data_IF_409743839876
#
_entry.id   IF_409743839876
#
_cell.length_a   1.000
_cell.length_b   1.000
_cell.length_c   1.000
_cell.angle_alpha   90.00
_cell.angle_beta   90.00
_cell.angle_gamma   90.00
#
_symmetry.space_group_name_H-M   'P 1'
#
loop_
_entity.id
_entity.type
_entity.pdbx_description
1 polymer ?
#
# COMPACT_ATOMS: atom_id res chain seq x y z
N UNK A 1 -0.18 9.26 18.93
CA UNK A 1 -0.11 8.14 17.83
C UNK A 1 0.92 7.26 18.04
N UNK A 2 0.09 6.46 17.58
CA UNK A 2 0.79 4.11 18.01
C UNK A 2 0.03 3.58 16.71
N UNK A 3 1.15 2.95 16.39
CA UNK A 3 0.81 2.28 15.01
C UNK A 3 1.08 0.62 15.35
N UNK A 4 0.12 -0.13 14.88
CA UNK A 4 0.15 -1.66 15.26
C UNK A 4 0.28 -2.19 14.01
N UNK A 5 0.77 -3.61 13.60
CA UNK A 5 0.96 -3.90 13.26
C UNK A 5 -0.03 -5.78 12.94
N UNK A 6 -0.84 -5.30 12.27
CA UNK A 6 -2.17 -6.62 11.77
C UNK A 6 -1.02 -7.67 10.68
N UNK A 7 -0.71 -9.37 11.01
CA UNK A 7 -0.62 -10.43 10.55
C UNK A 7 -1.92 -10.50 9.69
N UNK A 8 -1.91 -11.09 7.70
CA UNK A 8 -2.78 -11.11 6.85
C UNK A 8 -2.29 -12.25 6.89
N UNK A 9 -3.39 -12.96 5.60
CA UNK A 9 -3.14 -13.65 4.74
C UNK A 9 -2.73 -12.77 3.36
N UNK A 10 -1.32 -13.68 2.73
CA UNK A 10 -0.92 -12.78 1.31
C UNK A 10 -1.79 -12.64 0.67
N UNK A 11 -2.01 -10.94 -0.09
CA UNK A 11 -2.52 -10.81 -1.03
C UNK A 11 -4.28 -10.16 -0.66
N UNK A 12 -4.51 -10.48 0.72
CA UNK A 12 -5.75 -10.14 1.80
C UNK A 12 -5.50 -8.49 1.63
N UNK A 13 -4.23 -7.75 2.39
CA UNK A 13 -4.08 -6.78 2.98
C UNK A 13 -5.29 -5.55 2.63
N UNK A 14 -5.24 -5.36 1.44
CA UNK A 14 -6.06 -4.26 1.69
C UNK A 14 -7.74 -4.45 1.49
N UNK A 15 -8.09 -5.91 1.69
CA UNK A 15 -9.30 -6.27 1.81
C UNK A 15 -9.58 -6.24 3.30
N UNK A 16 -8.33 -6.83 4.36
CA UNK A 16 -8.30 -6.85 5.51
C UNK A 16 -8.63 -5.16 6.29
N UNK A 17 -7.67 -3.97 5.81
CA UNK A 17 -7.80 -3.08 5.94
C UNK A 17 -9.18 -2.39 6.13
N UNK A 18 -9.67 -2.74 4.58
CA UNK A 18 -11.17 -2.03 4.41
C UNK A 18 -12.21 -2.50 5.33
N UNK A 19 -11.79 -3.90 5.91
CA UNK A 19 -12.95 -4.22 6.76
C UNK A 19 -12.02 -3.82 8.22
N UNK A 20 -11.56 -3.90 8.97
CA UNK A 20 -10.85 -3.31 9.80
C UNK A 20 -11.49 -1.35 9.99
N UNK A 21 -11.58 -0.70 9.08
CA UNK A 21 -12.04 0.55 9.12
C UNK A 21 -13.74 0.30 8.73
N UNK A 22 -13.95 -0.75 7.91
CA UNK A 22 -16.05 -0.70 7.99
C UNK A 22 -16.58 -0.74 9.59
N UNK A 23 -15.59 -1.22 10.35
CA UNK A 23 -16.17 -2.06 11.78
C UNK A 23 -16.37 -0.49 12.40
N UNK A 24 -15.81 0.83 12.37
CA UNK A 24 -16.15 2.21 12.67
C UNK A 24 -15.69 1.98 14.21
N UNK A 25 -15.00 1.08 14.79
CA UNK A 25 -14.52 1.29 16.32
C UNK A 25 -13.65 2.84 16.53
N UNK A 26 -14.14 3.13 17.58
CA UNK A 26 -14.08 4.51 18.07
C UNK A 26 -12.45 4.43 18.38
N UNK A 27 -11.95 3.97 18.68
CA UNK A 27 -10.44 3.83 18.71
C UNK A 27 -9.30 3.50 17.70
N UNK A 28 -10.34 3.22 16.79
CA UNK A 28 -9.38 2.73 15.30
C UNK A 28 -9.67 4.03 14.57
N UNK A 29 -8.44 4.91 14.02
CA UNK A 29 -8.17 5.99 13.44
C UNK A 29 -7.61 5.54 11.46
N UNK A 30 -7.07 4.47 11.87
CA UNK A 30 -6.50 4.50 10.22
C UNK A 30 -5.88 3.16 9.99
N UNK A 31 -5.97 2.76 8.74
CA UNK A 31 -5.38 1.13 8.58
C UNK A 31 -5.01 1.79 6.92
N UNK A 32 -3.57 1.12 6.70
CA UNK A 32 -2.46 1.64 5.65
C UNK A 32 -2.15 -0.03 5.22
N UNK A 33 -2.47 0.06 3.74
CA UNK A 33 -2.11 -1.65 3.42
C UNK A 33 -1.39 -1.21 1.73
N UNK A 34 -0.05 -0.48 2.23
CA UNK A 34 0.62 -0.12 1.25
C UNK A 34 1.49 -1.60 0.07
N UNK A 35 1.08 -1.97 -1.34
CA UNK A 35 1.75 -2.43 -2.26
C UNK A 35 3.08 -3.32 -2.33
N UNK A 36 4.02 -2.53 -1.27
CA UNK A 36 5.05 -3.09 -1.36
C UNK A 36 4.98 -3.99 0.28
N UNK A 37 4.23 -4.29 0.87
CA UNK A 37 4.27 -4.61 1.74
C UNK A 37 3.25 -5.88 1.81
N UNK A 38 3.90 -7.27 2.22
CA UNK A 38 2.89 -8.37 2.03
C UNK A 38 2.67 -9.36 3.19
N UNK A 39 1.40 -9.50 3.08
CA UNK A 39 0.98 -9.99 4.60
C UNK A 39 0.49 -9.27 6.01
N UNK A 40 1.17 -8.26 5.82
CA UNK A 40 0.26 -7.08 7.17
C UNK A 40 -0.10 -5.57 6.23
N UNK A 41 -0.88 -5.85 7.35
CA UNK A 41 -1.76 -3.96 7.49
C UNK A 41 -1.26 -3.32 8.94
N UNK A 42 -1.07 -2.01 8.68
CA UNK A 42 -0.79 -1.18 9.24
C UNK A 42 -1.68 -0.38 9.71
N UNK A 43 -2.27 -0.76 11.38
CA UNK A 43 -3.50 -0.07 11.59
C UNK A 43 -2.89 1.01 13.04
N UNK A 44 -3.76 2.53 12.89
CA UNK A 44 -3.53 3.24 13.61
C UNK A 44 -4.25 3.19 14.92
N UNK A 45 -4.35 3.03 16.00
CA UNK A 45 -5.15 3.01 17.15
C UNK A 45 -4.42 3.62 18.69
N UNK A 46 -5.12 4.12 19.30
CA UNK A 46 -4.73 4.24 20.74
C UNK A 46 -4.34 3.10 21.64
N UNK A 47 -4.80 1.75 21.72
CA UNK A 47 -4.65 0.61 21.89
C UNK A 47 -4.84 0.00 21.13
N UNK A 48 -3.99 -1.61 21.45
CA UNK A 48 -3.96 -2.97 20.74
C UNK A 48 -5.67 -3.26 21.54
N UNK A 49 -6.19 -3.39 22.05
CA UNK A 49 -7.25 -4.16 22.81
C UNK A 49 -8.46 -4.17 21.58
N UNK A 50 -8.50 -2.51 21.14
CA UNK A 50 -9.91 -2.41 20.23
C UNK A 50 -9.70 -3.10 18.94
N UNK A 51 -8.04 -3.29 18.31
CA UNK A 51 -7.40 -4.14 17.03
C UNK A 51 -7.77 -5.61 17.11
N UNK A 52 -7.42 -6.06 18.41
CA UNK A 52 -7.87 -7.36 18.87
C UNK A 52 -9.30 -7.86 18.69
N UNK A 53 -10.17 -7.01 19.38
CA UNK A 53 -11.45 -7.19 19.36
C UNK A 53 -11.66 -7.30 17.84
N UNK A 54 -11.64 -6.31 17.24
CA UNK A 54 -12.11 -5.98 15.49
C UNK A 54 -11.49 -7.17 14.67
N UNK A 55 -10.42 -7.98 14.78
CA UNK A 55 -10.06 -8.96 13.98
C UNK A 55 -10.28 -10.59 14.36
N UNK A 56 -11.07 -10.49 15.59
CA UNK A 56 -12.15 -11.73 15.54
C UNK A 56 -12.83 -12.20 14.78
N UNK A 57 -13.48 -11.14 14.26
CA UNK A 57 -14.94 -10.91 13.09
C UNK A 57 -14.12 -10.83 11.63
N UNK A 58 -12.87 -10.86 11.67
CA UNK A 58 -12.17 -10.32 10.04
C UNK A 58 -11.45 -11.64 9.76
N UNK A 59 -12.05 -12.25 8.12
CA UNK A 59 -11.71 -13.09 7.28
C UNK A 59 -10.17 -12.92 7.25
N UNK A 60 -8.83 -13.64 7.71
CA UNK A 60 -7.96 -13.98 6.90
C UNK A 60 -6.85 -12.88 7.50
N UNK A 61 -7.55 -12.24 8.49
CA UNK A 61 -6.58 -11.70 9.71
C UNK A 61 -5.88 -12.85 10.74
N UNK A 62 -4.61 -12.59 10.98
CA UNK A 62 -3.47 -13.47 11.97
C UNK A 62 -3.14 -12.87 13.05
N UNK A 63 -3.98 -11.67 13.71
CA UNK A 63 -3.47 -11.52 14.61
C UNK A 63 -2.66 -10.66 14.34
N UNK A 64 -2.57 -9.55 15.80
CA UNK A 64 -1.45 -8.73 15.93
C UNK A 64 0.00 -9.31 16.04
N UNK A 65 1.00 -8.56 15.21
CA UNK A 65 2.44 -9.00 15.08
C UNK A 65 2.89 -8.88 16.64
N UNK A 66 2.92 -7.62 17.34
CA UNK A 66 3.01 -7.16 18.63
C UNK A 66 2.13 -6.62 19.13
N UNK A 67 2.04 -6.63 20.49
CA UNK A 67 1.23 -5.52 21.55
C UNK A 67 2.15 -4.02 21.40
N UNK A 68 3.70 -3.84 20.99
CA UNK A 68 3.71 -2.98 21.12
C UNK A 68 3.88 -1.96 19.70
N UNK A 69 3.83 -0.43 20.14
CA UNK A 69 3.37 -0.15 18.90
C UNK A 69 4.55 0.39 18.12
N UNK A 70 4.53 0.54 16.69
CA UNK A 70 5.65 0.81 15.64
C UNK A 70 5.77 2.40 15.23
N UNK A 71 6.70 2.86 15.64
CA UNK A 71 7.26 3.92 15.45
C UNK A 71 6.84 4.73 13.96
N UNK A 72 6.60 5.89 13.99
CA UNK A 72 6.28 6.97 12.43
C UNK A 72 7.30 6.55 11.54
N UNK A 73 8.64 6.87 12.11
CA UNK A 73 9.85 6.92 11.29
C UNK A 73 9.92 5.57 10.32
N UNK A 74 9.22 4.26 10.67
CA UNK A 74 9.34 3.20 10.22
C UNK A 74 8.61 3.03 8.87
N UNK A 75 7.30 3.75 8.90
CA UNK A 75 6.16 3.74 8.45
C UNK A 75 6.08 4.99 7.00
N UNK A 76 6.98 6.10 7.53
CA UNK A 76 6.95 7.34 6.72
C UNK A 76 7.62 6.47 4.38
N UNK A 77 8.14 5.66 5.00
CA UNK A 77 8.82 5.08 3.44
C UNK A 77 7.97 4.51 3.13
N UNK A 78 6.98 4.05 3.99
CA UNK A 78 5.69 3.43 2.68
C UNK A 78 4.25 4.52 2.71
N UNK A 79 4.77 6.10 2.85
CA UNK A 79 3.82 6.81 2.60
C UNK A 79 4.04 7.47 1.58
N UNK A 80 5.51 7.71 1.12
CA UNK A 80 6.18 8.10 0.07
C UNK A 80 6.43 7.07 -1.41
N UNK A 81 5.72 6.20 -2.22
CA UNK A 81 6.17 5.14 -2.35
C UNK A 81 6.81 6.11 -3.74
N UNK A 82 7.94 5.84 -3.61
CA UNK A 82 8.68 5.94 -4.93
C UNK A 82 8.26 6.26 -6.67
N UNK A 83 7.18 7.11 -7.44
CA UNK A 83 6.36 6.77 -8.13
C UNK A 83 7.87 5.82 -9.70
N UNK A 84 7.17 4.71 -10.03
CA UNK A 84 8.12 3.92 -10.93
C UNK A 84 8.50 4.65 -12.26
N UNK A 85 8.50 5.81 -12.41
CA UNK A 85 8.42 6.76 -13.41
C UNK A 85 9.37 8.10 -13.14
N UNK A 86 9.77 8.18 -11.83
CA UNK A 86 10.92 9.14 -11.17
C UNK A 86 12.17 9.31 -12.02
N UNK A 87 11.99 9.95 -13.31
CA UNK A 87 13.50 10.26 -13.95
C UNK A 87 13.22 9.74 -14.97
N UNK A 88 11.89 10.24 -15.66
CA UNK A 88 12.15 9.57 -17.52
C UNK A 88 10.86 11.00 -17.81
N UNK A 89 11.70 12.13 -18.48
CA UNK A 89 11.13 13.34 -18.68
C UNK A 89 10.96 12.86 -20.73
N UNK A 90 10.84 13.94 -20.89
CA UNK A 90 10.34 14.38 -22.73
C UNK A 90 11.94 14.27 -23.22
N UNK A 91 12.09 13.53 -24.45
CA UNK A 91 13.73 13.63 -24.99
C UNK A 91 14.24 12.50 -24.28
N UNK A 92 13.98 11.61 -22.98
CA UNK A 92 15.34 10.67 -22.66
C UNK A 92 15.27 9.59 -23.09
N UNK A 93 16.30 8.44 -23.46
CA UNK A 93 16.88 7.73 -24.12
C UNK A 93 16.64 6.16 -22.69
N UNK A 94 15.34 5.56 -22.91
CA UNK A 94 14.41 4.40 -22.27
C UNK A 94 15.43 3.71 -22.79
N UNK A 95 15.35 2.09 -22.18
CA UNK A 95 15.31 0.80 -22.93
C UNK A 95 14.00 -0.34 -22.62
N UNK A 96 13.29 -0.48 -23.78
CA UNK A 96 12.35 -1.25 -23.26
C UNK A 96 12.51 -2.89 -22.54
N UNK A 97 12.17 -3.27 -21.70
CA UNK A 97 12.42 -4.35 -20.49
C UNK A 97 11.65 -5.27 -20.92
N UNK A 98 10.87 -5.43 -21.72
CA UNK A 98 9.32 -6.69 -22.15
C UNK A 98 8.91 -5.96 -23.33
N UNK A 99 8.30 -7.24 -23.72
CA UNK A 99 7.70 -6.92 -24.85
C UNK A 99 8.05 -7.23 -25.77
N UNK A 100 7.38 -7.41 -27.58
CA UNK A 100 8.44 -7.45 -29.10
C UNK A 100 9.49 -6.73 -29.31
N UNK A 101 9.72 -5.50 -28.45
CA UNK A 101 10.73 -4.61 -28.68
C UNK A 101 11.77 -4.75 -27.48
N UNK A 102 11.98 -5.44 -26.68
CA UNK A 102 12.48 -6.41 -25.62
C UNK A 102 14.04 -6.29 -26.00
N UNK A 103 15.06 -5.16 -25.86
CA UNK A 103 16.23 -4.42 -26.15
C UNK A 103 16.62 -3.47 -27.02
N UNK A 104 15.10 -2.59 -27.39
CA UNK A 104 15.54 -1.55 -28.23
C UNK A 104 15.34 -0.22 -27.51
N UNK A 105 16.47 0.28 -28.18
CA UNK A 105 16.48 1.70 -26.98
C UNK A 105 15.52 2.72 -27.87
N UNK A 106 14.84 3.64 -27.15
CA UNK A 106 13.43 4.58 -27.57
C UNK A 106 13.85 5.57 -27.03
N UNK A 107 12.31 6.78 -27.82
CA UNK A 107 13.51 8.57 -27.22
C UNK A 107 11.89 8.31 -26.83
N UNK A 108 11.78 9.32 -25.60
CA UNK A 108 10.34 9.39 -24.57
C UNK A 108 9.53 10.50 -25.50
N UNK A 109 8.49 10.33 -25.81
CA UNK A 109 7.69 11.66 -26.46
C UNK A 109 5.96 11.66 -25.91
N UNK A 110 5.92 13.07 -25.35
CA UNK A 110 5.02 13.12 -25.04
C UNK A 110 3.98 13.56 -26.06
N UNK A 111 3.10 12.43 -26.54
CA UNK A 111 1.93 12.32 -27.40
C UNK A 111 0.80 12.91 -26.13
N UNK A 112 -0.08 14.01 -26.63
CA UNK A 112 -1.25 14.39 -26.08
C UNK A 112 -2.15 13.99 -27.21
N UNK A 113 -2.76 12.56 -26.73
CA UNK A 113 -4.00 12.39 -27.55
C UNK A 113 -5.61 13.42 -27.12
N UNK A 114 -5.71 14.03 -28.56
CA UNK A 114 -7.17 14.70 -28.01
C UNK A 114 -8.08 13.62 -28.18
N UNK A 115 -8.98 13.08 -27.18
CA UNK A 115 -9.80 12.38 -27.42
C UNK A 115 -10.99 12.92 -28.26
N UNK A 116 -11.13 12.84 -29.78
CA UNK A 116 -11.82 12.99 -30.30
C UNK A 116 -12.71 11.52 -30.49
N UNK A 117 -13.79 11.74 -30.07
CA UNK A 117 -15.26 11.48 -29.74
C UNK A 117 -15.27 10.01 -31.25
N UNK A 118 -15.00 9.19 -30.90
CA UNK A 118 -16.44 8.47 -31.99
C UNK A 118 -16.80 6.82 -30.82
#
# INVERSE_FOLDING_TARGET
MTIFNVKTTASQERTVADMIISREEADIHAALAPDSLTSYVMVEADGPAAIERTLEDIPHARGLVSEKPTSIAEVEHFLSPKPDVEGIAEGDIVELIAGPFKGEKAQVQIRVLDSEER
#
